data_IF_688642334237
#
_entry.id   IF_688642334237
#
_cell.length_a   1.000
_cell.length_b   1.000
_cell.length_c   1.000
_cell.angle_alpha   90.00
_cell.angle_beta   90.00
_cell.angle_gamma   90.00
#
_symmetry.space_group_name_H-M   'P 1'
#
loop_
_entity.id
_entity.type
_entity.pdbx_description
1 polymer ?
#
# COMPACT_ATOMS: atom_id res chain seq x y z
N UNK A 1 -9.41 -10.84 0.02
CA UNK A 1 -9.58 -9.64 -1.04
C UNK A 1 -11.04 -10.05 -1.14
N UNK A 2 -11.61 -11.16 -1.35
CA UNK A 2 -13.68 -11.26 -1.82
C UNK A 2 -13.98 -10.21 0.01
N UNK A 3 -13.64 -10.77 0.77
CA UNK A 3 -14.42 -9.96 1.76
C UNK A 3 -14.13 -8.38 1.71
N UNK A 4 -13.14 -8.05 1.57
CA UNK A 4 -12.31 -7.01 0.98
C UNK A 4 -13.44 -6.43 0.46
N UNK A 5 -13.26 -6.71 -0.89
CA UNK A 5 -13.64 -5.91 -2.19
C UNK A 5 -15.69 -6.38 -1.78
N UNK A 6 -16.15 -6.66 -1.39
CA UNK A 6 -17.27 -6.81 -0.61
C UNK A 6 -18.07 -5.72 0.08
N UNK A 7 -17.27 -5.65 1.61
CA UNK A 7 -17.02 -4.47 2.18
C UNK A 7 -16.78 -3.24 1.79
N UNK A 8 -15.95 -2.90 0.40
CA UNK A 8 -15.31 -1.94 -0.11
C UNK A 8 -16.76 -1.72 -0.84
N UNK A 9 -17.60 -2.42 -1.58
CA UNK A 9 -18.40 -2.40 -2.58
C UNK A 9 -19.80 -2.35 -1.79
N UNK A 10 -20.25 -2.36 -0.97
CA UNK A 10 -21.38 -2.23 -0.11
C UNK A 10 -20.93 -0.97 0.65
N UNK A 11 -19.71 -0.21 1.08
CA UNK A 11 -19.56 1.12 1.08
C UNK A 11 -19.93 2.19 0.60
N UNK A 12 -19.28 1.94 -0.76
CA UNK A 12 -19.25 2.36 -2.19
C UNK A 12 -21.11 2.88 -2.38
N UNK A 13 -21.57 1.88 -2.59
CA UNK A 13 -23.09 1.77 -2.81
C UNK A 13 -23.92 2.71 -1.83
N UNK A 14 -23.49 2.41 -0.72
CA UNK A 14 -24.40 3.22 0.66
C UNK A 14 -24.02 4.80 0.78
N UNK A 15 -22.56 5.25 -0.38
CA UNK A 15 -22.72 6.70 -0.46
C UNK A 15 -20.99 6.76 0.75
N UNK A 16 -20.76 5.93 1.58
CA UNK A 16 -20.02 6.37 2.65
C UNK A 16 -18.81 6.41 2.61
N UNK A 17 -18.21 6.05 1.21
CA UNK A 17 -16.82 6.63 0.68
C UNK A 17 -17.12 7.10 -1.15
N UNK A 18 -16.43 7.79 -0.93
CA UNK A 18 -16.06 8.34 -2.67
C UNK A 18 -15.84 7.59 -3.20
N UNK A 19 -16.59 7.58 -4.88
CA UNK A 19 -16.14 6.85 -5.37
C UNK A 19 -14.22 7.09 -5.97
N UNK A 20 -13.95 6.46 -6.62
CA UNK A 20 -12.67 6.55 -7.41
C UNK A 20 -11.13 6.14 -6.26
N UNK A 21 -11.72 5.76 -4.87
CA UNK A 21 -11.06 5.82 -3.82
C UNK A 21 -10.08 4.20 -4.42
N UNK A 22 -9.02 4.36 -3.86
CA UNK A 22 -8.49 2.79 -4.05
C UNK A 22 -8.61 1.97 -2.77
N UNK A 23 -8.77 0.64 -2.84
CA UNK A 23 -8.68 -0.30 -1.37
C UNK A 23 -7.62 -1.25 -2.04
N UNK A 24 -6.62 -0.92 -0.75
CA UNK A 24 -5.55 -1.83 -0.65
C UNK A 24 -5.65 -2.92 0.36
N UNK A 25 -5.26 -3.68 0.05
CA UNK A 25 -5.21 -5.12 0.65
C UNK A 25 -4.21 -5.92 0.41
N UNK A 26 -3.87 -6.90 1.94
CA UNK A 26 -2.64 -7.78 1.71
C UNK A 26 -2.54 -8.56 1.24
N UNK A 27 -1.52 -9.44 0.66
CA UNK A 27 -1.05 -10.67 0.34
C UNK A 27 -1.30 -11.15 1.34
N UNK A 28 -1.69 -12.48 0.92
CA UNK A 28 -1.31 -13.32 1.78
C UNK A 28 -0.40 -14.65 1.55
N UNK A 29 1.22 -14.31 1.40
CA UNK A 29 1.90 -15.25 1.12
C UNK A 29 2.28 -15.39 -0.11
N UNK A 30 2.53 -16.67 -0.73
CA UNK A 30 2.63 -17.35 -2.07
C UNK A 30 1.47 -17.94 -2.34
N UNK A 31 -0.11 -17.55 -1.48
CA UNK A 31 -1.19 -17.89 -2.09
C UNK A 31 -1.97 -16.64 -3.02
N UNK A 32 -1.98 -17.56 -4.62
CA UNK A 32 -2.30 -16.48 -5.20
C UNK A 32 -4.03 -17.62 -5.49
N UNK A 33 -4.87 -16.75 -5.91
CA UNK A 33 -6.19 -16.87 -6.82
C UNK A 33 -6.14 -17.97 -7.81
N UNK A 34 -6.78 -19.07 -7.45
CA UNK A 34 -7.03 -20.19 -8.17
C UNK A 34 -8.03 -19.07 -9.82
N UNK A 35 -8.07 -20.59 -10.67
CA UNK A 35 -8.91 -19.79 -11.86
C UNK A 35 -10.34 -19.63 -11.74
N UNK A 36 -11.03 -20.53 -10.65
CA UNK A 36 -11.96 -20.07 -10.65
C UNK A 36 -12.61 -18.97 -9.56
N UNK A 37 -11.62 -19.12 -8.99
CA UNK A 37 -11.67 -17.37 -7.57
C UNK A 37 -11.38 -16.22 -8.84
N UNK A 38 -10.36 -16.42 -9.62
CA UNK A 38 -10.46 -15.31 -10.66
C UNK A 38 -11.19 -15.02 -10.90
N UNK A 39 -12.16 -15.97 -11.96
CA UNK A 39 -13.14 -15.59 -12.90
C UNK A 39 -14.62 -15.20 -11.67
N UNK A 40 -14.62 -15.80 -10.36
CA UNK A 40 -15.26 -14.90 -9.52
C UNK A 40 -15.53 -13.75 -8.66
N UNK A 41 -13.50 -13.53 -8.61
CA UNK A 41 -13.54 -12.63 -7.95
C UNK A 41 -14.43 -11.11 -9.67
N UNK A 42 -13.93 -11.35 -10.94
CA UNK A 42 -13.98 -10.68 -11.82
C UNK A 42 -15.46 -10.20 -12.23
N UNK A 43 -16.39 -11.30 -12.49
CA UNK A 43 -17.59 -11.61 -12.38
C UNK A 43 -18.43 -10.49 -10.86
N UNK A 44 -17.99 -10.73 -10.15
CA UNK A 44 -18.47 -10.18 -8.78
C UNK A 44 -18.05 -8.86 -8.61
N UNK A 45 -16.88 -8.33 -8.74
CA UNK A 45 -15.75 -7.03 -8.22
C UNK A 45 -15.25 -6.62 -9.22
N UNK A 46 -15.51 -7.06 -10.57
CA UNK A 46 -14.62 -6.48 -11.65
C UNK A 46 -14.36 -4.72 -12.01
N UNK A 47 -15.73 -4.61 -11.55
CA UNK A 47 -15.68 -2.81 -11.52
C UNK A 47 -14.31 -2.27 -10.28
N UNK A 48 -14.14 -3.33 -9.35
CA UNK A 48 -13.27 -2.25 -8.33
C UNK A 48 -11.89 -2.99 -8.82
N UNK A 49 -11.58 -3.94 -9.42
CA UNK A 49 -9.89 -4.10 -10.15
C UNK A 49 -9.36 -3.38 -10.61
N UNK A 50 -9.72 -1.88 -11.33
CA UNK A 50 -8.84 -1.06 -11.74
C UNK A 50 -8.42 -0.29 -10.28
N UNK A 51 -8.82 -0.23 -9.40
CA UNK A 51 -8.59 0.23 -8.02
C UNK A 51 -8.40 -0.61 -6.63
N UNK A 52 -8.18 -1.87 -7.16
CA UNK A 52 -7.64 -2.82 -5.99
C UNK A 52 -6.04 -2.53 -5.84
N UNK A 53 -5.15 -2.36 -5.53
CA UNK A 53 -3.85 -2.68 -4.88
C UNK A 53 -3.74 -3.84 -4.24
N UNK A 54 -2.40 -4.54 -4.23
CA UNK A 54 -2.10 -5.44 -3.36
C UNK A 54 -0.75 -5.29 -3.15
N UNK A 55 -1.11 -5.56 -1.82
CA UNK A 55 0.07 -4.90 -1.01
C UNK A 55 0.54 -6.67 -0.90
N UNK A 56 2.11 -6.78 -0.99
CA UNK A 56 3.39 -7.24 -0.91
C UNK A 56 4.44 -6.69 0.45
N UNK A 57 4.55 -7.71 1.29
CA UNK A 57 5.65 -7.25 2.07
C UNK A 57 6.86 -7.60 1.25
N UNK A 58 8.17 -6.96 1.65
CA UNK A 58 9.93 -7.34 1.44
C UNK A 58 10.53 -8.79 1.81
N UNK A 59 9.56 -9.06 2.87
CA UNK A 59 9.81 -10.55 3.35
C UNK A 59 9.06 -11.85 2.87
N UNK A 60 8.12 -11.64 1.57
CA UNK A 60 7.28 -12.51 1.37
C UNK A 60 8.09 -13.28 -0.09
N UNK A 61 8.27 -14.38 0.30
CA UNK A 61 9.38 -15.06 -0.98
C UNK A 61 8.37 -14.83 -2.05
N UNK A 62 9.50 -13.73 -3.52
CA UNK A 62 8.70 -13.45 -4.30
C UNK A 62 9.40 -14.48 -5.53
N UNK A 63 9.08 -15.73 -5.42
CA UNK A 63 8.76 -16.68 -6.65
C UNK A 63 8.25 -16.00 -7.62
N UNK A 64 8.33 -16.25 -8.33
CA UNK A 64 8.67 -15.43 -10.19
C UNK A 64 6.95 -15.68 -10.34
N UNK A 65 7.15 -17.24 -10.63
CA UNK A 65 5.96 -18.09 -10.89
C UNK A 65 4.71 -17.55 -10.08
N UNK A 66 4.65 -16.70 -8.72
CA UNK A 66 3.33 -16.68 -7.81
C UNK A 66 3.31 -15.18 -7.91
N UNK A 67 4.03 -14.38 -8.00
CA UNK A 67 4.45 -13.09 -8.67
C UNK A 67 3.61 -12.80 -10.23
N UNK A 68 3.73 -13.47 -11.07
CA UNK A 68 3.03 -13.88 -12.00
C UNK A 68 1.45 -14.22 -12.28
N UNK A 69 1.20 -15.08 -11.11
CA UNK A 69 0.06 -15.50 -11.12
C UNK A 69 -0.84 -14.15 -9.95
N UNK A 70 -0.17 -13.36 -9.52
CA UNK A 70 -0.52 -12.02 -8.38
C UNK A 70 -1.24 -11.71 -9.81
N UNK A 71 -0.23 -11.20 -10.43
CA UNK A 71 -0.36 -9.98 -11.76
C UNK A 71 -1.56 -10.62 -12.58
N UNK A 72 -2.75 -11.79 -13.04
CA UNK A 72 -3.55 -12.06 -13.54
C UNK A 72 -4.74 -11.71 -12.60
N UNK A 73 -4.53 -11.32 -11.77
CA UNK A 73 -5.80 -11.03 -10.79
C UNK A 73 -6.00 -9.16 -10.28
N UNK A 74 -4.56 -9.10 -9.85
CA UNK A 74 -4.18 -7.60 -9.84
C UNK A 74 -3.29 -7.12 -10.24
N UNK A 75 -3.80 -5.83 -10.95
CA UNK A 75 -2.83 -5.32 -12.01
C UNK A 75 -1.53 -3.83 -11.06
N UNK A 76 -1.96 -3.68 -9.77
CA UNK A 76 -1.54 -2.17 -9.05
C UNK A 76 -0.89 -3.16 -7.84
N UNK A 77 0.15 -3.11 -7.30
CA UNK A 77 0.98 -3.49 -6.38
C UNK A 77 1.70 -2.54 -5.33
N UNK A 78 1.68 -2.51 -4.37
CA UNK A 78 1.84 -1.86 -3.20
C UNK A 78 3.32 -2.85 -2.28
N UNK A 79 4.29 -2.35 -2.51
CA UNK A 79 5.72 -2.75 -1.99
C UNK A 79 5.56 -2.18 -0.51
N UNK A 80 5.43 -3.16 0.34
CA UNK A 80 4.61 -3.12 2.08
C UNK A 80 6.52 -3.46 3.21
N UNK A 81 6.07 -2.09 4.16
CA UNK A 81 7.57 -2.70 5.11
C UNK A 81 8.81 -1.95 4.51
N UNK A 82 8.47 -1.22 3.86
CA UNK A 82 9.72 -0.86 3.39
C UNK A 82 10.51 -0.05 3.82
N UNK A 83 11.60 -1.02 4.28
CA UNK A 83 13.27 0.18 5.15
C UNK A 83 13.36 -1.19 6.93
N UNK A 84 12.21 -2.10 6.37
CA UNK A 84 11.94 -2.82 8.30
C UNK A 84 13.39 -3.91 7.69
N UNK A 85 13.90 -4.44 6.58
CA UNK A 85 14.68 -5.98 6.33
C UNK A 85 15.21 -5.65 5.22
N UNK A 86 16.18 -6.63 5.17
CA UNK A 86 17.09 -6.79 4.05
C UNK A 86 17.02 -7.09 2.12
N UNK A 87 15.97 -6.97 2.06
CA UNK A 87 16.10 -7.15 0.72
C UNK A 87 14.72 -6.09 -0.36
N UNK A 88 14.56 -4.76 0.69
CA UNK A 88 14.39 -3.52 -0.51
C UNK A 88 14.19 -4.12 -1.41
N UNK A 89 15.36 -3.84 -2.34
CA UNK A 89 15.92 -3.01 -3.65
C UNK A 89 15.56 -4.37 -4.73
N UNK A 90 15.66 -5.45 -3.72
CA UNK A 90 15.31 -6.63 -4.84
C UNK A 90 14.00 -6.97 -5.41
N UNK A 91 12.93 -6.98 -4.00
CA UNK A 91 12.12 -6.85 -3.88
C UNK A 91 10.75 -5.63 -4.76
N UNK A 92 11.81 -4.51 -4.91
CA UNK A 92 11.50 -2.96 -5.64
C UNK A 92 11.86 -3.62 -6.72
N UNK A 93 12.35 -3.97 -7.31
CA UNK A 93 12.99 -4.04 -8.72
C UNK A 93 12.02 -5.70 -9.39
N UNK A 94 11.67 -6.67 -8.29
CA UNK A 94 11.02 -7.63 -8.94
C UNK A 94 9.16 -7.36 -9.38
N UNK A 95 8.73 -6.62 -8.18
CA UNK A 95 7.23 -6.30 -7.76
C UNK A 95 7.47 -5.33 -8.78
N UNK A 96 8.17 -3.92 -9.18
CA UNK A 96 8.39 -2.53 -9.69
C UNK A 96 6.51 -2.26 -9.33
N UNK A 97 6.46 -2.14 -8.54
CA UNK A 97 5.18 -1.15 -7.41
C UNK A 97 4.80 0.30 -7.63
N UNK A 98 3.75 0.05 -7.66
CA UNK A 98 2.94 1.35 -8.11
C UNK A 98 3.06 2.46 -6.91
N UNK A 99 2.78 1.58 -5.56
CA UNK A 99 3.36 2.55 -4.47
C UNK A 99 4.06 2.01 -3.49
N UNK A 100 5.26 2.70 -2.77
CA UNK A 100 6.43 2.20 -1.82
C UNK A 100 5.93 2.13 -0.44
N UNK A 101 5.46 1.58 0.49
CA UNK A 101 4.82 2.34 2.02
C UNK A 101 6.27 2.19 2.78
N UNK A 102 6.58 3.41 2.96
CA UNK A 102 7.72 3.18 4.30
C UNK A 102 7.30 2.91 5.68
N UNK A 103 8.28 1.80 6.41
CA UNK A 103 7.67 0.98 7.26
C UNK A 103 7.89 1.80 8.43
N UNK A 104 7.07 1.99 9.74
CA UNK A 104 6.73 2.84 10.79
C UNK A 104 8.36 2.78 11.82
N UNK A 105 9.16 1.98 11.42
CA UNK A 105 10.55 2.01 11.94
C UNK A 105 11.23 3.08 11.58
N UNK A 106 11.01 3.37 9.49
CA UNK A 106 11.92 4.81 9.66
C UNK A 106 11.21 5.95 9.39
N UNK A 107 9.46 5.96 9.55
CA UNK A 107 8.71 7.22 9.55
C UNK A 107 8.84 7.74 11.72
N UNK A 108 8.71 7.00 12.20
CA UNK A 108 8.69 7.49 13.82
C UNK A 108 9.98 8.17 14.03
N UNK A 109 9.84 9.23 14.56
CA UNK A 109 10.65 10.34 14.83
C UNK A 109 11.61 10.72 13.91
N UNK A 110 11.29 10.99 12.31
CA UNK A 110 11.76 11.68 11.44
C UNK A 110 12.05 13.07 11.91
N UNK A 111 11.28 13.64 11.90
CA UNK A 111 11.16 15.24 12.39
C UNK A 111 13.11 15.38 12.93
N UNK A 112 13.42 14.52 13.47
CA UNK A 112 14.97 14.79 14.40
C UNK A 112 15.94 13.77 14.32
N UNK A 113 15.51 13.06 12.81
CA UNK A 113 16.30 12.43 12.81
C UNK A 113 16.96 12.43 10.77
N UNK A 114 18.63 13.07 11.23
CA UNK A 114 18.40 13.33 9.40
C UNK A 114 19.15 12.05 8.70
N UNK A 115 19.26 11.09 8.88
CA UNK A 115 19.68 9.84 8.43
C UNK A 115 18.02 8.85 8.08
N UNK A 116 16.98 9.02 8.53
CA UNK A 116 15.73 9.12 8.20
C UNK A 116 15.03 9.76 6.97
N UNK A 117 15.31 11.14 7.13
CA UNK A 117 15.33 11.76 6.06
C UNK A 117 15.88 12.28 4.81
N UNK A 118 17.11 11.28 5.02
CA UNK A 118 17.85 10.99 3.82
C UNK A 118 17.16 10.27 3.26
N UNK A 119 16.99 9.06 3.91
CA UNK A 119 16.70 7.33 3.46
C UNK A 119 15.24 8.20 2.80
N UNK A 120 14.09 8.23 3.29
CA UNK A 120 12.81 8.66 2.49
C UNK A 120 13.42 9.85 1.73
N UNK A 121 14.24 10.75 1.33
CA UNK A 121 14.75 11.78 0.37
C UNK A 121 14.62 11.15 -0.83
N UNK A 122 15.79 10.18 -0.65
CA UNK A 122 16.01 9.54 -1.80
C UNK A 122 15.15 8.14 -1.98
N UNK A 123 14.14 7.43 -1.22
CA UNK A 123 13.24 7.07 -1.80
C UNK A 123 11.58 7.38 -2.25
N UNK A 124 11.76 8.45 -2.22
CA UNK A 124 10.64 9.70 -2.54
C UNK A 124 11.66 10.07 -3.94
N UNK A 125 12.56 10.58 -4.33
CA UNK A 125 13.12 10.95 -5.35
C UNK A 125 13.20 9.89 -6.87
N UNK A 126 13.55 8.45 -6.14
CA UNK A 126 13.63 6.93 -7.14
C UNK A 126 12.29 7.06 -7.35
N UNK A 127 11.63 7.01 -6.31
CA UNK A 127 10.01 6.79 -6.72
C UNK A 127 9.45 7.39 -7.76
N UNK A 128 9.56 9.15 -7.23
CA UNK A 128 9.22 9.55 -8.55
C UNK A 128 9.60 9.97 -9.68
N UNK A 129 10.94 9.17 -9.88
CA UNK A 129 11.36 9.33 -11.62
C UNK A 129 10.66 7.70 -12.12
N UNK A 130 10.60 6.96 -11.44
CA UNK A 130 9.73 5.77 -11.53
C UNK A 130 8.25 5.65 -12.07
N UNK A 131 7.34 7.17 -11.68
CA UNK A 131 5.99 7.01 -11.93
C UNK A 131 5.25 6.40 -10.57
N UNK A 132 6.28 6.17 -9.68
CA UNK A 132 5.29 5.32 -8.26
C UNK A 132 5.45 6.60 -7.29
N UNK A 133 4.60 6.32 -6.40
CA UNK A 133 4.39 7.34 -5.09
C UNK A 133 4.50 6.34 -3.93
N UNK A 134 4.65 7.62 -2.86
CA UNK A 134 5.43 6.85 -1.77
C UNK A 134 4.25 6.94 -0.53
N UNK A 135 3.82 6.66 0.64
CA UNK A 135 3.03 6.12 1.34
C UNK A 135 3.90 6.33 2.68
N UNK A 136 4.16 7.46 3.93
CA UNK A 136 4.61 7.47 5.17
C UNK A 136 3.17 6.73 5.94
N UNK A 137 3.88 5.33 6.70
CA UNK A 137 3.31 4.75 7.55
C UNK A 137 4.13 5.30 9.13
N UNK A 138 2.49 4.83 9.70
CA UNK A 138 2.90 5.07 11.05
C UNK A 138 3.05 6.24 11.64
N UNK A 139 2.92 7.59 11.48
CA UNK A 139 2.75 8.59 11.59
C UNK A 139 1.62 9.15 13.08
N UNK A 140 2.43 9.28 13.93
CA UNK A 140 1.79 9.62 15.38
C UNK A 140 2.23 10.77 15.54
N UNK A 141 3.05 11.84 14.92
CA UNK A 141 2.88 13.07 15.60
C UNK A 141 2.89 13.85 14.28
N UNK A 142 2.44 15.77 14.51
CA UNK A 142 2.29 16.18 13.71
C UNK A 142 3.56 16.83 13.33
N UNK A 143 4.98 16.56 13.89
CA UNK A 143 5.68 17.38 13.74
C UNK A 143 6.75 16.12 12.25
N UNK A 144 6.32 14.64 12.77
CA UNK A 144 6.73 13.55 11.92
C UNK A 144 6.14 13.92 10.31
N UNK A 145 4.84 14.19 10.72
CA UNK A 145 4.04 14.34 9.56
C UNK A 145 4.45 15.83 8.63
N UNK A 146 4.84 16.61 9.04
CA UNK A 146 5.32 17.86 8.59
C UNK A 146 6.37 17.73 7.86
N UNK A 147 7.54 16.90 8.56
CA UNK A 147 8.99 16.36 7.51
C UNK A 147 8.32 15.81 6.35
N UNK A 148 7.80 14.70 6.73
CA UNK A 148 7.12 13.94 5.38
C UNK A 148 6.53 14.97 4.33
N UNK A 149 5.71 15.68 5.04
CA UNK A 149 5.31 16.76 3.79
C UNK A 149 6.30 17.61 2.91
N UNK A 150 7.44 18.02 4.01
CA UNK A 150 8.66 18.47 3.18
C UNK A 150 9.25 18.25 2.64
N UNK A 151 9.43 16.57 2.73
CA UNK A 151 9.97 15.52 2.11
C UNK A 151 9.72 14.88 0.71
N UNK A 152 8.32 15.58 0.37
CA UNK A 152 7.44 15.30 -1.05
C UNK A 152 6.77 14.20 -1.09
N UNK A 153 6.50 13.56 0.42
CA UNK A 153 6.03 12.18 0.34
C UNK A 153 4.38 12.00 -0.24
N UNK A 154 4.16 11.31 -0.91
CA UNK A 154 2.94 11.67 -1.74
C UNK A 154 1.51 10.97 -0.86
N UNK A 155 1.68 10.28 0.13
CA UNK A 155 0.68 10.03 0.98
C UNK A 155 0.97 9.37 2.69
N UNK A 156 0.06 10.16 3.37
CA UNK A 156 0.53 9.72 4.64
C UNK A 156 -1.21 8.76 5.52
N UNK A 157 -0.05 8.09 6.24
CA UNK A 157 -0.84 6.93 7.40
C UNK A 157 -0.49 6.93 8.60
N UNK A 158 -1.43 6.78 9.45
CA UNK A 158 -1.06 6.76 10.90
C UNK A 158 -2.22 7.35 11.95
N UNK A 159 -2.13 7.13 13.35
CA UNK A 159 -2.66 7.20 14.47
C UNK A 159 -3.28 8.46 14.48
N UNK A 160 -1.72 9.69 14.17
CA UNK A 160 -2.34 10.77 14.43
C UNK A 160 -3.26 11.78 13.07
N UNK A 161 -3.45 10.87 12.32
CA UNK A 161 -4.34 11.46 11.14
C UNK A 161 -6.05 11.02 11.76
N UNK A 162 -5.67 9.39 11.88
CA UNK A 162 -7.01 8.73 12.40
C UNK A 162 -6.75 7.13 12.90
N UNK A 163 -7.45 6.60 13.90
CA UNK A 163 -7.12 5.41 14.16
C UNK A 163 -8.02 4.54 12.80
N UNK A 164 -7.51 3.29 12.96
CA UNK A 164 -8.48 2.40 12.16
C UNK A 164 -10.31 2.19 12.87
N UNK A 165 -10.84 2.05 11.86
CA UNK A 165 -12.24 1.75 12.29
C UNK A 165 -12.97 0.99 11.23
N UNK A 166 -13.64 0.46 11.75
CA UNK A 166 -14.86 -0.75 11.28
C UNK A 166 -15.71 0.18 10.11
N UNK A 167 -15.82 0.81 10.04
CA UNK A 167 -16.47 1.68 8.58
C UNK A 167 -15.66 3.46 8.84
N UNK A 168 -15.68 4.17 7.60
CA UNK A 168 -15.16 5.40 7.69
C UNK A 168 -15.99 6.33 8.04
N UNK A 169 -17.17 5.81 8.48
CA UNK A 169 -18.02 6.94 9.58
C UNK A 169 -17.63 6.49 10.84
N UNK A 170 -17.22 5.81 11.36
CA UNK A 170 -16.48 5.93 12.55
C UNK A 170 -15.26 5.94 13.18
N UNK A 171 -14.82 6.97 12.10
CA UNK A 171 -13.10 7.93 12.13
C UNK A 171 -13.45 9.43 12.59
N UNK A 172 -13.39 9.23 14.24
CA UNK A 172 -13.37 10.72 14.54
C UNK A 172 -12.37 11.62 14.95
#
# INVERSE_FOLDING_TARGET
MFNSARAFSELEKSGAIPEGKLLFVNSIGSQALNSKENEELNRSYGHLLPRLVLEITEEEDLDPDALERKRRSVKTFALDDYGSGYNNEKSLLAISPAFIKMDLAIIRGINSDVDKQQIVSNTVGYAHRRGMKVVAEGLETASDMKMCISLDVDLLQGFYLACPASAPGDIT
#
